data_IF_180627496510
#
_entry.id   IF_180627496510
#
_cell.length_a   1.000
_cell.length_b   1.000
_cell.length_c   1.000
_cell.angle_alpha   90.00
_cell.angle_beta   90.00
_cell.angle_gamma   90.00
#
_symmetry.space_group_name_H-M   'P 1'
#
loop_
_entity.id
_entity.type
_entity.pdbx_description
1 polymer ?
#
# COMPACT_ATOMS: atom_id res chain seq x y z
N UNK A 1 20.24 -8.27 4.00
CA UNK A 1 20.61 -7.67 2.62
C UNK A 1 18.89 -7.49 2.62
N UNK A 2 19.23 -5.76 3.19
CA UNK A 2 17.79 -4.88 3.29
C UNK A 2 17.18 -4.25 1.73
N UNK A 3 15.72 -4.93 1.28
CA UNK A 3 15.28 -4.10 0.22
C UNK A 3 14.52 -3.34 1.07
N UNK A 4 14.33 -2.11 0.16
CA UNK A 4 13.48 -0.75 0.86
C UNK A 4 13.54 0.23 -0.48
N UNK A 5 11.66 0.03 -1.08
CA UNK A 5 11.34 0.51 -1.90
C UNK A 5 11.03 2.07 -1.71
N UNK A 6 11.25 2.88 -0.70
CA UNK A 6 10.90 4.13 0.15
C UNK A 6 12.91 4.68 -0.65
N UNK A 7 13.65 4.06 -0.71
CA UNK A 7 15.35 4.05 -1.09
C UNK A 7 15.18 3.87 -2.68
N UNK A 8 14.23 3.34 -3.16
CA UNK A 8 14.40 2.84 -4.31
C UNK A 8 14.25 3.74 -5.80
N UNK A 9 15.61 4.27 -6.52
CA UNK A 9 15.86 4.95 -7.60
C UNK A 9 14.88 4.37 -8.43
N UNK A 10 14.15 3.42 -8.56
CA UNK A 10 13.49 2.69 -9.56
C UNK A 10 11.44 3.15 -9.04
N UNK A 11 11.04 3.50 -7.54
CA UNK A 11 10.39 3.64 -7.43
C UNK A 11 9.82 4.31 -8.06
N UNK A 12 8.07 4.25 -8.64
CA UNK A 12 6.95 4.92 -9.58
C UNK A 12 7.34 4.74 -10.80
N UNK A 13 8.33 3.56 -11.49
CA UNK A 13 8.70 3.76 -12.42
C UNK A 13 7.71 2.25 -13.14
N UNK A 14 7.72 2.00 -14.12
CA UNK A 14 7.67 0.65 -15.19
C UNK A 14 8.91 -0.34 -14.61
N UNK A 15 9.37 -0.17 -14.14
CA UNK A 15 10.24 -1.43 -13.34
C UNK A 15 9.50 -2.11 -12.24
N UNK A 16 9.17 -1.45 -11.45
CA UNK A 16 7.63 -1.53 -10.47
C UNK A 16 7.49 -2.80 -10.72
N UNK A 17 6.34 -3.04 -11.88
CA UNK A 17 5.47 -4.19 -12.59
C UNK A 17 5.99 -5.14 -12.64
N UNK A 18 7.31 -5.54 -12.90
CA UNK A 18 8.36 -6.54 -12.85
C UNK A 18 8.69 -7.11 -12.13
N UNK A 19 8.97 -6.45 -10.59
CA UNK A 19 9.57 -6.22 -9.53
C UNK A 19 9.72 -7.79 -8.53
N UNK A 20 10.65 -8.01 -7.98
CA UNK A 20 10.07 -9.55 -7.00
C UNK A 20 9.47 -9.03 -6.07
N UNK A 21 9.53 -7.13 -5.08
CA UNK A 21 9.37 -6.33 -4.14
C UNK A 21 7.48 -6.85 -4.25
N UNK A 22 7.04 -6.22 -5.94
CA UNK A 22 5.77 -6.30 -5.81
C UNK A 22 5.01 -7.51 -5.96
N UNK A 23 4.97 -8.72 -6.30
CA UNK A 23 5.21 -10.06 -6.50
C UNK A 23 4.59 -10.54 -5.11
N UNK A 24 5.78 -10.66 -4.56
CA UNK A 24 5.89 -10.78 -3.12
C UNK A 24 4.35 -9.74 -1.76
N UNK A 25 4.18 -8.62 -2.53
CA UNK A 25 3.51 -7.91 -1.31
C UNK A 25 2.08 -8.12 -2.11
N UNK A 26 1.98 -7.71 -3.76
CA UNK A 26 0.67 -8.29 -3.87
C UNK A 26 0.28 -9.75 -3.43
N UNK A 27 0.78 -10.50 -3.23
CA UNK A 27 0.18 -11.77 -2.53
C UNK A 27 -0.63 -11.51 -0.99
N UNK A 28 -0.08 -10.26 -0.49
CA UNK A 28 -0.78 -9.86 0.58
C UNK A 28 -1.97 -8.82 0.57
N UNK A 29 -1.81 -7.82 -0.49
CA UNK A 29 -1.92 -6.93 -1.00
C UNK A 29 -3.72 -7.06 -1.70
N UNK A 30 -3.39 -7.87 -2.43
CA UNK A 30 -5.05 -8.15 -3.30
C UNK A 30 -6.27 -8.63 -2.65
N UNK A 31 -6.17 -8.80 -0.96
CA UNK A 31 -7.25 -8.84 -0.29
C UNK A 31 -7.62 -7.24 -0.06
N UNK A 32 -8.51 -7.55 -0.02
CA UNK A 32 -9.92 -6.07 0.01
C UNK A 32 -10.02 -6.01 0.91
N UNK A 33 -9.72 -5.11 2.11
CA UNK A 33 -9.64 -5.36 3.37
C UNK A 33 -11.28 -4.85 3.65
N UNK A 34 -12.01 -5.02 4.23
CA UNK A 34 -13.11 -5.19 4.89
C UNK A 34 -12.94 -4.30 6.08
N UNK A 35 -13.43 -3.34 5.59
CA UNK A 35 -13.90 -2.21 6.90
C UNK A 35 -15.43 -2.41 7.51
N UNK A 36 -15.62 -2.77 8.20
CA UNK A 36 -17.03 -2.60 9.08
C UNK A 36 -17.25 -1.31 9.07
N UNK A 37 -18.35 -0.88 9.74
CA UNK A 37 -19.81 0.87 9.85
C UNK A 37 -18.21 1.83 10.44
N UNK A 38 -18.31 1.43 11.67
CA UNK A 38 -17.04 2.04 12.77
C UNK A 38 -15.82 2.39 12.20
N UNK A 39 -15.01 1.21 11.66
CA UNK A 39 -13.82 1.70 10.88
C UNK A 39 -13.98 2.44 9.65
N UNK A 40 -14.90 2.73 8.73
CA UNK A 40 -14.98 3.42 8.17
C UNK A 40 -15.63 5.05 8.39
N UNK A 41 -16.23 5.14 9.18
CA UNK A 41 -16.79 6.21 9.69
C UNK A 41 -15.23 6.71 10.51
N UNK A 42 -14.59 6.18 11.38
CA UNK A 42 -13.47 6.57 11.84
C UNK A 42 -12.16 6.95 10.95
N UNK A 43 -12.15 6.22 9.82
CA UNK A 43 -11.00 6.56 8.61
C UNK A 43 -12.01 7.96 7.72
N UNK A 44 -13.23 8.27 7.24
CA UNK A 44 -14.03 9.42 7.30
C UNK A 44 -13.55 10.58 7.91
N UNK A 45 -13.54 10.36 9.48
CA UNK A 45 -13.59 11.62 10.56
C UNK A 45 -11.67 11.82 10.28
N UNK A 46 -10.80 11.31 10.37
CA UNK A 46 -9.48 11.27 9.76
C UNK A 46 -8.99 11.70 8.58
N UNK A 47 -9.89 11.12 7.36
CA UNK A 47 -9.63 12.49 6.01
C UNK A 47 -9.88 13.99 6.60
N UNK A 48 -11.11 14.06 6.98
CA UNK A 48 -11.89 15.16 7.29
C UNK A 48 -11.32 16.06 8.21
N UNK A 49 -9.93 16.00 9.25
CA UNK A 49 -9.29 16.12 9.84
C UNK A 49 -7.84 16.42 9.17
N UNK A 50 -7.77 15.97 7.80
CA UNK A 50 -6.49 16.70 7.20
C UNK A 50 -5.79 15.35 7.02
N UNK A 51 -6.06 14.24 7.80
CA UNK A 51 -5.13 12.61 7.00
C UNK A 51 -5.09 12.72 5.24
#
# INVERSE_FOLDING_TARGET
>A
MLIDCDECVMQDTSACDDCVVTVLLAGQSLRRVELDASESEAIDNLADAGL
#
